data_IF_464526773510
#
_entry.id   IF_464526773510
#
_cell.length_a   1.000
_cell.length_b   1.000
_cell.length_c   1.000
_cell.angle_alpha   90.00
_cell.angle_beta   90.00
_cell.angle_gamma   90.00
#
_symmetry.space_group_name_H-M   'P 1'
#
loop_
_entity.id
_entity.type
_entity.pdbx_description
1 polymer ?
#
# COMPACT_ATOMS: atom_id res chain seq x y z
N UNK A 1 3.95 0.57 -18.13
CA UNK A 1 4.50 -0.30 -17.77
C UNK A 1 6.03 -1.02 -17.38
N UNK A 2 7.01 -0.68 -18.32
CA UNK A 2 8.40 -1.33 -18.23
C UNK A 2 8.76 -0.70 -16.80
N UNK A 3 8.40 0.61 -15.89
CA UNK A 3 8.80 0.73 -14.73
C UNK A 3 8.08 0.17 -13.66
N UNK A 4 6.90 -0.80 -13.91
CA UNK A 4 6.10 -1.52 -13.10
C UNK A 4 6.42 -2.93 -13.08
N UNK A 5 7.21 -3.14 -14.20
CA UNK A 5 7.76 -4.68 -14.25
C UNK A 5 8.74 -4.90 -13.59
N UNK A 6 10.10 -3.40 -14.00
CA UNK A 6 11.47 -3.31 -12.85
C UNK A 6 11.04 -3.40 -11.66
N UNK A 7 9.93 -2.44 -11.19
CA UNK A 7 9.58 -2.66 -9.93
C UNK A 7 9.28 -4.01 -9.30
N UNK A 8 8.46 -4.50 -9.79
CA UNK A 8 8.14 -6.07 -9.45
C UNK A 8 9.27 -6.90 -9.83
N UNK A 9 10.39 -6.73 -10.36
CA UNK A 9 11.55 -7.71 -10.68
C UNK A 9 12.22 -7.52 -9.78
N UNK A 10 12.43 -6.41 -9.37
CA UNK A 10 13.48 -5.54 -8.33
C UNK A 10 13.17 -6.18 -6.57
N UNK A 11 12.09 -6.20 -6.33
CA UNK A 11 11.50 -6.36 -5.03
C UNK A 11 11.13 -8.07 -4.98
N UNK A 12 10.71 -8.91 -5.66
CA UNK A 12 10.14 -10.11 -5.93
C UNK A 12 8.62 -9.87 -5.88
N UNK A 13 8.20 -8.88 -6.07
CA UNK A 13 6.77 -8.56 -5.94
C UNK A 13 6.07 -8.77 -6.71
N UNK A 14 4.37 -9.32 -6.68
CA UNK A 14 3.75 -9.16 -7.85
C UNK A 14 2.64 -7.83 -7.50
N UNK A 15 2.35 -6.42 -7.96
CA UNK A 15 1.52 -6.10 -7.85
C UNK A 15 0.27 -6.44 -7.90
N UNK A 16 -1.08 -6.07 -7.60
CA UNK A 16 -2.49 -6.11 -8.05
C UNK A 16 -2.62 -5.76 -9.37
N UNK A 17 -3.70 -6.47 -10.35
CA UNK A 17 -3.74 -5.68 -11.38
C UNK A 17 -4.65 -4.51 -11.85
N UNK A 18 -5.11 -4.42 -10.52
CA UNK A 18 -6.18 -3.19 -10.23
C UNK A 18 -5.08 -2.01 -9.78
N UNK A 19 -4.01 -1.86 -8.68
CA UNK A 19 -3.34 -1.48 -8.56
C UNK A 19 -2.55 -1.06 -9.40
N UNK A 20 -2.08 -1.68 -10.50
CA UNK A 20 -1.04 -1.35 -11.60
C UNK A 20 -1.44 -0.70 -12.59
N UNK A 21 -3.31 -0.77 -12.67
CA UNK A 21 -4.07 -0.05 -13.65
C UNK A 21 -4.22 1.94 -12.92
N UNK A 22 -4.06 1.82 -11.54
CA UNK A 22 -3.95 3.10 -11.37
C UNK A 22 -2.67 3.53 -11.26
N UNK A 23 -1.71 2.88 -11.16
CA UNK A 23 -0.36 3.29 -11.31
C UNK A 23 -0.17 3.96 -12.71
N UNK A 24 -0.95 3.10 -13.92
CA UNK A 24 -0.32 3.45 -15.53
C UNK A 24 -1.10 4.94 -15.78
N UNK A 25 -2.75 5.09 -14.96
CA UNK A 25 -2.65 6.20 -14.93
C UNK A 25 -2.48 7.55 -14.00
N UNK A 26 -2.05 7.45 -12.92
CA UNK A 26 -0.90 8.14 -12.01
C UNK A 26 -0.41 7.84 -11.15
N UNK A 27 1.07 7.73 -11.48
CA UNK A 27 2.25 7.13 -10.71
C UNK A 27 2.63 8.22 -9.42
N UNK A 28 1.31 7.48 -8.52
CA UNK A 28 0.98 8.10 -7.31
C UNK A 28 0.44 9.14 -6.99
N UNK A 29 -0.11 9.48 -5.68
CA UNK A 29 -1.12 10.11 -5.34
C UNK A 29 -0.69 10.74 -4.34
N UNK A 30 -1.31 12.26 -3.75
CA UNK A 30 -1.17 12.49 -2.31
C UNK A 30 -2.62 13.45 -2.05
N UNK A 31 -3.15 12.95 -1.21
CA UNK A 31 -4.36 14.10 -1.28
C UNK A 31 -5.53 13.66 -0.48
N UNK A 32 -6.58 14.37 -0.04
CA UNK A 32 -7.90 14.01 0.88
C UNK A 32 -8.62 13.08 -0.30
N UNK A 33 -9.12 11.95 0.12
CA UNK A 33 -10.21 11.04 -0.27
C UNK A 33 -11.23 11.00 0.60
N UNK A 34 -12.30 11.36 0.60
CA UNK A 34 -13.94 11.70 1.45
C UNK A 34 -12.88 12.12 2.95
N UNK A 35 -13.42 11.15 3.66
CA UNK A 35 -12.61 11.91 5.45
C UNK A 35 -11.63 10.98 5.37
N UNK A 36 -10.94 10.61 4.45
CA UNK A 36 -9.64 9.99 4.95
C UNK A 36 -8.27 10.70 4.40
N UNK A 37 -7.20 10.23 3.98
CA UNK A 37 -5.91 10.93 3.40
C UNK A 37 -4.95 9.65 2.77
N UNK A 38 -4.71 9.84 1.37
CA UNK A 38 -3.97 8.63 1.05
C UNK A 38 -2.48 9.51 0.35
N UNK A 39 -1.56 8.51 0.48
CA UNK A 39 -0.60 9.08 0.36
C UNK A 39 0.04 8.03 -0.56
N UNK A 40 -0.54 7.58 -1.58
CA UNK A 40 0.16 6.49 -2.62
C UNK A 40 1.21 6.74 -3.48
N UNK A 41 2.36 5.61 -3.36
CA UNK A 41 3.72 6.16 -3.88
C UNK A 41 4.29 5.73 -5.10
N UNK A 42 4.79 6.59 -5.79
CA UNK A 42 4.94 6.29 -7.09
C UNK A 42 5.91 4.97 -7.51
N UNK A 43 5.67 4.75 -8.37
CA UNK A 43 6.90 3.02 -8.94
C UNK A 43 8.07 3.17 -8.36
N UNK A 44 8.43 4.93 -8.44
CA UNK A 44 9.75 4.81 -7.60
C UNK A 44 9.98 5.27 -6.21
N UNK A 45 9.02 5.18 -5.55
CA UNK A 45 8.99 5.55 -3.78
C UNK A 45 8.58 4.05 -3.94
N UNK A 46 7.91 3.15 -4.16
CA UNK A 46 7.72 1.57 -4.16
C UNK A 46 9.01 1.00 -3.98
N UNK A 47 10.10 1.75 -4.78
CA UNK A 47 11.41 0.68 -4.87
C UNK A 47 12.36 1.35 -3.36
N UNK A 48 11.44 2.22 -2.33
CA UNK A 48 12.25 2.79 -1.19
C UNK A 48 11.45 2.06 -0.13
N UNK A 49 10.36 1.38 -0.25
CA UNK A 49 9.43 0.78 1.03
C UNK A 49 10.38 0.05 1.67
N UNK A 50 11.52 -0.89 1.37
CA UNK A 50 12.10 -1.54 2.01
C UNK A 50 12.75 -0.38 2.95
N UNK A 51 13.20 -0.13 3.14
CA UNK A 51 13.70 1.20 4.34
C UNK A 51 12.78 1.52 5.16
N UNK A 52 11.31 1.32 5.51
CA UNK A 52 10.65 1.62 6.48
C UNK A 52 10.39 0.18 7.42
N UNK A 53 11.24 -0.49 6.98
CA UNK A 53 11.42 -2.02 7.85
C UNK A 53 10.36 -2.36 8.81
N UNK A 54 9.23 -2.27 8.28
CA UNK A 54 7.58 -2.64 9.22
C UNK A 54 8.14 -3.86 8.97
N UNK A 55 7.95 -4.96 8.19
CA UNK A 55 7.90 -6.25 8.08
C UNK A 55 9.07 -6.63 6.82
N UNK A 56 9.63 -7.66 6.74
CA UNK A 56 10.02 -8.32 5.70
C UNK A 56 9.20 -8.60 4.52
N UNK A 57 9.82 -7.92 3.42
CA UNK A 57 9.12 -7.92 2.14
C UNK A 57 9.04 -9.23 1.14
N UNK A 58 8.11 -9.64 0.98
CA UNK A 58 7.40 -10.77 -0.10
C UNK A 58 6.48 -10.76 -0.63
N UNK A 59 7.02 -11.70 -2.13
CA UNK A 59 6.17 -11.60 -3.16
C UNK A 59 4.97 -10.71 -3.01
N UNK A 60 4.34 -11.36 -2.06
CA UNK A 60 2.54 -10.75 -1.69
C UNK A 60 2.49 -9.85 -0.20
N UNK A 61 3.72 -9.73 0.06
CA UNK A 61 3.54 -8.74 1.06
C UNK A 61 4.50 -7.12 1.23
N UNK A 62 3.97 -6.23 0.95
CA UNK A 62 4.66 -4.78 0.61
C UNK A 62 4.06 -4.11 0.90
N UNK A 63 4.33 -2.90 1.16
CA UNK A 63 3.73 -1.28 1.49
C UNK A 63 3.71 -0.72 -0.02
N UNK A 64 2.45 -0.29 0.13
CA UNK A 64 1.86 0.86 -1.23
C UNK A 64 1.95 2.34 -0.74
N UNK A 65 1.86 2.77 0.27
CA UNK A 65 1.36 3.91 1.31
C UNK A 65 1.37 4.43 2.48
N UNK A 66 0.93 5.72 2.79
CA UNK A 66 0.47 5.82 3.76
C UNK A 66 -1.10 6.46 4.35
N UNK A 67 -1.30 7.12 5.02
CA UNK A 67 -2.29 7.76 5.29
C UNK A 67 -1.72 9.42 5.32
N UNK A 68 -0.46 9.47 5.49
CA UNK A 68 -0.25 10.58 5.85
C UNK A 68 0.59 11.21 7.18
N UNK A 69 0.39 9.78 8.45
CA UNK A 69 0.50 10.13 9.67
C UNK A 69 1.03 8.80 10.07
N UNK A 70 0.90 8.02 10.93
CA UNK A 70 1.38 6.84 11.46
C UNK A 70 0.88 5.42 10.70
N UNK A 71 0.16 5.56 10.00
CA UNK A 71 -0.60 4.39 9.48
C UNK A 71 -0.11 4.22 7.93
N UNK A 72 1.25 2.99 7.68
CA UNK A 72 0.84 2.80 6.10
C UNK A 72 0.12 2.05 5.64
N UNK A 73 -0.14 1.75 4.18
CA UNK A 73 -0.93 1.01 3.44
C UNK A 73 -0.12 -0.13 3.20
N UNK A 74 -0.61 -1.41 3.27
CA UNK A 74 0.39 -2.81 2.43
C UNK A 74 -0.93 -3.40 1.48
N UNK A 75 0.17 -3.86 0.84
CA UNK A 75 -0.90 -5.32 0.39
C UNK A 75 -0.40 -6.67 0.97
N UNK A 76 -1.36 -7.22 1.48
CA UNK A 76 -0.84 -8.73 2.30
C UNK A 76 -1.72 -9.66 1.60
N UNK A 77 -1.33 -10.70 1.55
CA UNK A 77 -1.73 -12.22 0.47
C UNK A 77 -2.74 -11.34 -0.57
N UNK A 78 -2.86 -10.56 -1.31
CA UNK A 78 -3.47 -9.84 -2.18
C UNK A 78 -4.94 -9.02 -1.89
N UNK A 79 -4.51 -8.66 -0.59
CA UNK A 79 -5.50 -8.28 0.37
C UNK A 79 -5.18 -6.37 -0.09
N UNK A 80 -5.79 -5.37 0.52
CA UNK A 80 -5.09 -3.81 0.84
C UNK A 80 -5.59 -3.78 1.84
N UNK A 81 -4.28 -3.39 3.10
CA UNK A 81 -4.42 -3.27 4.25
C UNK A 81 -3.99 -1.98 4.91
N UNK A 82 -4.73 -1.79 5.77
CA UNK A 82 -4.18 -0.87 6.60
C UNK A 82 -2.81 -1.36 8.08
N UNK A 83 -1.53 -0.83 8.43
CA UNK A 83 -0.82 -1.20 9.43
C UNK A 83 0.18 -0.23 9.87
N UNK A 84 0.37 0.16 11.60
CA UNK A 84 1.17 1.35 11.86
C UNK A 84 2.19 1.06 11.17
N UNK A 85 2.95 2.17 11.05
CA UNK A 85 4.73 2.05 11.17
C UNK A 85 5.60 1.66 11.88
N UNK A 86 5.08 1.61 13.36
CA UNK A 86 5.81 1.14 14.93
C UNK A 86 4.61 0.15 15.44
N UNK A 87 5.06 -0.77 15.84
CA UNK A 87 4.39 -1.83 16.54
C UNK A 87 4.50 -2.11 18.00
N UNK A 88 3.19 -1.87 18.47
CA UNK A 88 3.23 -2.63 20.01
C UNK A 88 4.03 -4.23 20.32
N UNK A 89 3.45 -5.12 19.00
CA UNK A 89 3.97 -6.36 19.56
C UNK A 89 4.00 -7.18 17.87
N UNK A 90 3.52 -8.14 17.72
CA UNK A 90 3.29 -8.95 15.85
C UNK A 90 2.86 -7.94 15.33
N UNK A 91 3.21 -7.32 14.21
CA UNK A 91 2.90 -6.54 13.51
C UNK A 91 1.46 -7.19 12.76
N UNK A 92 1.35 -8.89 12.75
CA UNK A 92 0.55 -9.93 12.34
C UNK A 92 -1.15 -8.93 12.80
N UNK A 93 -1.22 -9.13 14.15
CA UNK A 93 -2.44 -8.67 15.18
C UNK A 93 -2.07 -7.33 14.60
N UNK A 94 -1.46 -6.24 14.31
CA UNK A 94 -2.07 -4.69 13.78
C UNK A 94 -2.60 -4.99 12.31
N UNK A 95 -2.12 -5.84 11.76
CA UNK A 95 -3.42 -5.95 10.29
C UNK A 95 -4.52 -5.48 10.68
N UNK A 96 -4.82 -4.31 9.75
CA UNK A 96 -6.34 -4.04 9.44
C UNK A 96 -6.97 -4.45 7.97
N UNK A 97 -7.61 -5.04 7.54
CA UNK A 97 -7.67 -5.08 6.01
C UNK A 97 -8.96 -4.27 5.75
N UNK A 98 -8.85 -3.63 4.50
CA UNK A 98 -9.68 -2.14 4.16
C UNK A 98 -10.17 -2.97 2.35
N UNK A 99 -10.02 -4.00 2.58
CA UNK A 99 -10.51 -4.78 0.73
C UNK A 99 -9.84 -5.58 0.22
N UNK A 100 -10.70 -6.29 -0.55
CA UNK A 100 -9.64 -7.07 -1.52
C UNK A 100 -9.62 -6.94 -2.81
N UNK A 101 -10.12 -5.13 -3.18
CA UNK A 101 -9.58 -4.54 -4.39
C UNK A 101 -9.42 -3.51 -3.94
N UNK A 102 -8.46 -2.30 -4.79
CA UNK A 102 -8.46 -1.31 -5.07
C UNK A 102 -9.24 -0.57 -5.03
N UNK A 103 -10.50 -0.66 -5.72
CA UNK A 103 -11.93 0.45 -5.60
C UNK A 103 -12.19 0.00 -3.76
N UNK A 104 -12.51 -1.33 -3.68
CA UNK A 104 -13.03 -1.80 -1.87
C UNK A 104 -11.56 -0.61 -1.08
N UNK A 105 -10.29 -0.69 -1.14
CA UNK A 105 -9.59 -0.10 0.21
C UNK A 105 -9.68 1.51 -0.37
N UNK A 106 -9.75 2.18 -1.72
CA UNK A 106 -10.44 3.54 -1.40
C UNK A 106 -11.29 3.45 -0.86
N UNK A 107 -12.42 2.98 -1.17
CA UNK A 107 -14.08 3.41 -0.38
C UNK A 107 -14.02 3.48 1.17
N UNK A 108 -12.98 2.10 1.52
CA UNK A 108 -12.43 2.30 2.97
C UNK A 108 -12.04 3.20 3.77
N UNK A 109 -10.99 4.12 2.66
CA UNK A 109 -10.42 4.78 3.42
C UNK A 109 -11.63 6.44 2.95
N UNK A 110 -12.14 6.61 2.22
CA UNK A 110 -12.61 7.87 1.83
C UNK A 110 -14.08 7.78 3.14
N UNK A 111 -14.50 6.39 3.28
CA UNK A 111 -15.05 6.70 4.89
C UNK A 111 -14.84 6.36 6.08
N UNK A 112 -13.39 7.09 6.20
CA UNK A 112 -12.44 7.09 7.19
C UNK A 112 -12.25 5.73 8.13
N UNK A 113 -11.88 4.91 7.21
CA UNK A 113 -11.42 3.33 7.88
C UNK A 113 -10.33 3.42 8.22
N UNK A 114 -9.46 3.89 7.05
CA UNK A 114 -7.86 3.78 6.95
C UNK A 114 -6.48 4.18 7.90
N UNK A 115 -7.27 4.38 8.96
CA UNK A 115 -6.49 4.66 9.72
C UNK A 115 -6.09 3.24 10.78
#
# INVERSE_FOLDING_TARGET
LRRVEACESHFGIALPSDYKAFLLESDGFNDEVGQGYLVLWSVSELALAEAYEVFEIHKDRFLIGSNGGPTAYAVIEGKYCSIPFVFSGDWRDEVRELGSSFEEFVKAVATGEGW
#
